data_IF_565342148626
#
_entry.id   IF_565342148626
#
_cell.length_a   1.000
_cell.length_b   1.000
_cell.length_c   1.000
_cell.angle_alpha   90.00
_cell.angle_beta   90.00
_cell.angle_gamma   90.00
#
_symmetry.space_group_name_H-M   'P 1'
#
loop_
_entity.id
_entity.type
_entity.pdbx_description
1 polymer ?
#
# COMPACT_ATOMS: atom_id res chain seq x y z
N UNK A 1 -2.68 9.51 -3.73
CA UNK A 1 -3.47 8.18 -4.14
C UNK A 1 -2.87 7.15 -3.92
N UNK A 2 -3.33 5.58 -3.51
CA UNK A 2 -2.60 4.55 -3.60
C UNK A 2 -3.03 3.77 -4.70
N UNK A 3 -3.37 3.94 -5.77
CA UNK A 3 -4.19 3.18 -6.71
C UNK A 3 -2.68 2.75 -7.49
N UNK A 4 -1.65 3.99 -7.46
CA UNK A 4 -0.42 3.08 -8.21
C UNK A 4 0.41 2.27 -7.96
N UNK A 5 0.17 2.37 -6.37
CA UNK A 5 1.10 1.24 -5.90
C UNK A 5 0.29 0.07 -5.31
N UNK A 6 -1.01 0.46 -5.69
CA UNK A 6 -2.07 -1.04 -5.14
C UNK A 6 -2.07 -1.89 -6.41
N UNK A 7 -1.82 -1.32 -7.90
CA UNK A 7 -1.80 -1.57 -8.60
C UNK A 7 -0.60 -2.58 -9.39
N UNK A 8 0.87 -1.75 -8.74
CA UNK A 8 2.40 -2.46 -8.75
C UNK A 8 2.35 -3.82 -7.68
N UNK A 9 1.84 -3.61 -6.60
CA UNK A 9 1.29 -4.80 -5.82
C UNK A 9 0.85 -5.76 -6.52
N UNK A 10 -0.58 -5.89 -7.26
CA UNK A 10 -0.86 -6.84 -7.74
C UNK A 10 -0.22 -7.22 -8.78
N UNK A 11 0.33 -6.71 -9.98
CA UNK A 11 1.51 -6.84 -10.52
C UNK A 11 2.19 -7.67 -10.17
N UNK A 12 3.09 -7.58 -9.25
CA UNK A 12 4.02 -8.27 -8.35
C UNK A 12 3.79 -9.20 -7.62
N UNK A 13 2.58 -9.49 -7.64
CA UNK A 13 1.56 -11.17 -7.34
C UNK A 13 1.23 -11.63 -8.26
N UNK A 14 1.65 -11.27 -9.87
CA UNK A 14 1.56 -11.83 -10.85
C UNK A 14 0.05 -11.66 -11.29
N UNK A 15 -1.06 -10.96 -10.92
CA UNK A 15 -2.24 -10.51 -11.55
C UNK A 15 -1.83 -9.15 -12.24
N UNK A 16 -2.67 -9.00 -13.45
CA UNK A 16 -2.33 -8.08 -14.65
C UNK A 16 -3.68 -7.31 -14.83
N UNK A 17 -4.64 -6.70 -13.86
CA UNK A 17 -5.47 -5.80 -14.00
C UNK A 17 -5.27 -4.76 -14.57
N UNK A 18 -6.86 -4.63 -15.36
CA UNK A 18 -6.23 -3.38 -16.56
C UNK A 18 -6.68 -2.10 -15.48
N UNK A 19 -5.64 -1.23 -15.81
CA UNK A 19 -6.19 0.29 -14.50
C UNK A 19 -6.93 1.14 -14.62
N UNK A 20 -7.69 1.39 -16.14
CA UNK A 20 -8.58 2.00 -16.66
C UNK A 20 -10.02 1.54 -15.65
N UNK A 21 -10.51 1.01 -15.92
CA UNK A 21 -11.54 0.04 -15.05
C UNK A 21 -11.37 0.00 -13.31
N UNK A 22 -10.28 -0.06 -13.08
CA UNK A 22 -10.01 0.33 -11.39
C UNK A 22 -9.97 1.22 -10.95
N UNK A 23 -9.43 2.36 -11.71
CA UNK A 23 -9.28 3.74 -11.63
C UNK A 23 -10.62 4.07 -11.43
N UNK A 24 -11.44 3.87 -12.37
CA UNK A 24 -13.25 4.18 -12.57
C UNK A 24 -13.90 3.77 -11.55
N UNK A 25 -13.71 2.16 -11.63
CA UNK A 25 -14.50 1.78 -9.97
C UNK A 25 -14.32 2.99 -8.58
N UNK A 26 -12.96 2.69 -8.46
CA UNK A 26 -12.48 4.00 -6.99
C UNK A 26 -12.64 5.01 -7.34
N UNK A 27 -13.11 5.64 -8.43
CA UNK A 27 -13.66 7.37 -8.33
C UNK A 27 -14.63 7.25 -8.41
N UNK A 28 -15.75 6.19 -8.86
CA UNK A 28 -16.93 6.27 -8.96
C UNK A 28 -17.57 6.20 -6.90
N UNK A 29 -16.81 5.48 -6.58
CA UNK A 29 -17.00 5.25 -5.12
C UNK A 29 -16.87 6.48 -4.31
N UNK A 30 -15.84 6.84 -4.53
CA UNK A 30 -15.24 8.23 -4.01
C UNK A 30 -16.31 9.53 -4.33
N UNK A 31 -17.21 9.49 -5.87
CA UNK A 31 -18.14 10.51 -5.93
C UNK A 31 -19.53 9.95 -4.91
N UNK A 32 -19.76 8.72 -5.19
CA UNK A 32 -20.49 8.06 -4.04
C UNK A 32 -20.58 8.59 -2.51
N UNK A 33 -19.69 8.92 -1.90
CA UNK A 33 -19.05 8.85 -0.62
C UNK A 33 -18.70 10.11 -0.51
N UNK A 34 -18.63 10.40 -1.62
CA UNK A 34 -18.18 12.55 -1.14
C UNK A 34 -19.22 12.83 -0.49
N UNK A 35 -21.12 12.80 -0.53
CA UNK A 35 -21.56 13.62 -0.09
C UNK A 35 -21.86 13.35 1.56
N UNK A 36 -21.33 12.43 1.84
CA UNK A 36 -20.93 11.95 3.47
C UNK A 36 -19.71 12.30 4.11
N UNK A 37 -18.79 13.33 3.44
CA UNK A 37 -17.73 13.57 3.81
C UNK A 37 -16.43 12.34 3.90
N UNK A 38 -16.80 11.30 3.02
CA UNK A 38 -15.57 10.26 3.23
C UNK A 38 -14.42 11.08 2.45
N UNK A 39 -13.07 10.34 2.69
CA UNK A 39 -12.16 10.73 2.09
C UNK A 39 -12.31 10.16 0.58
N UNK A 40 -11.05 10.32 0.22
CA UNK A 40 -10.95 9.73 -1.40
C UNK A 40 -10.85 8.02 -1.43
N UNK A 41 -11.85 7.28 -2.05
CA UNK A 41 -11.34 5.16 -2.28
C UNK A 41 -10.60 5.27 -3.04
N UNK A 42 -9.79 4.65 -3.21
CA UNK A 42 -8.49 4.24 -3.45
C UNK A 42 -8.02 2.55 -3.33
N UNK A 43 -7.08 2.02 -4.46
CA UNK A 43 -6.59 0.68 -3.88
C UNK A 43 -5.44 0.80 -2.47
N UNK A 44 -6.02 0.03 -1.47
CA UNK A 44 -5.05 -0.15 -0.71
C UNK A 44 -3.45 -1.28 -0.96
N UNK A 45 -2.82 -0.87 -0.95
CA UNK A 45 -1.15 -1.63 -1.63
C UNK A 45 -0.98 -2.60 -0.19
N UNK A 46 -1.31 -2.25 0.90
CA UNK A 46 -0.65 -3.17 1.97
C UNK A 46 -1.97 -4.29 2.02
N UNK A 47 -3.15 -4.04 1.89
CA UNK A 47 -4.43 -4.86 2.34
C UNK A 47 -4.14 -5.56 0.67
N UNK A 48 -3.96 -4.99 -0.47
CA UNK A 48 -4.03 -5.89 -1.57
C UNK A 48 -2.33 -6.88 -1.31
N UNK A 49 -1.66 -6.57 -0.67
CA UNK A 49 -0.04 -7.74 -0.50
C UNK A 49 -0.31 -8.63 0.50
N UNK A 50 -1.59 -8.52 1.37
CA UNK A 50 -2.32 -9.54 2.69
C UNK A 50 -2.78 -10.27 1.99
N UNK A 51 -4.17 -9.62 1.19
CA UNK A 51 -5.12 -9.92 0.11
C UNK A 51 -4.27 -11.04 -0.79
N UNK A 52 -3.25 -10.79 -1.58
CA UNK A 52 -2.50 -11.53 -3.19
C UNK A 52 -1.80 -13.19 -1.59
N UNK A 53 -1.24 -13.01 -0.94
CA UNK A 53 -0.62 -13.46 -0.07
C UNK A 53 -1.01 -15.23 -0.06
N UNK A 54 0.61 -15.85 0.05
CA UNK A 54 -0.12 -17.37 0.07
C UNK A 54 -0.87 -17.73 1.52
N UNK A 55 -1.03 -17.14 1.89
CA UNK A 55 -1.55 -17.73 3.56
C UNK A 55 -3.12 -17.88 2.65
N UNK A 56 -3.37 -16.79 2.02
CA UNK A 56 -4.92 -16.61 1.86
C UNK A 56 -5.67 -17.92 1.39
N UNK A 57 -5.10 -18.19 -0.01
CA UNK A 57 -5.52 -19.78 -0.21
C UNK A 57 -4.74 -20.31 -1.29
N UNK A 58 -4.51 -21.47 -1.83
CA UNK A 58 -3.61 -22.39 -2.40
C UNK A 58 -3.67 -22.10 -3.52
N UNK A 59 -4.61 -22.00 -4.31
CA UNK A 59 -5.15 -21.60 -5.64
C UNK A 59 -5.18 -19.94 -5.60
N UNK A 60 -4.18 -19.37 -6.59
CA UNK A 60 -4.21 -17.97 -7.15
C UNK A 60 -5.66 -17.22 -7.22
N UNK A 61 -6.37 -18.12 -8.02
CA UNK A 61 -7.61 -17.47 -8.73
C UNK A 61 -8.68 -17.06 -7.63
N UNK A 62 -8.46 -17.87 -6.64
CA UNK A 62 -9.66 -17.58 -5.60
C UNK A 62 -9.07 -16.70 -4.59
N UNK A 63 -8.27 -16.14 -4.19
CA UNK A 63 -7.81 -15.17 -3.21
C UNK A 63 -8.55 -13.67 -3.12
N UNK A 64 -9.59 -13.14 -4.47
CA UNK A 64 -10.13 -12.65 -4.59
C UNK A 64 -11.50 -12.92 -3.41
N UNK A 65 -11.38 -14.30 -2.94
CA UNK A 65 -12.43 -14.05 -1.70
C UNK A 65 -12.42 -13.58 -0.60
N UNK A 66 -11.39 -13.12 -0.25
CA UNK A 66 -10.95 -12.62 0.97
C UNK A 66 -12.06 -10.95 0.99
N UNK A 67 -11.67 -11.11 -0.18
CA UNK A 67 -12.53 -8.87 -0.35
C UNK A 67 -13.94 -9.34 0.19
N UNK A 68 -14.72 -10.22 0.05
CA UNK A 68 -16.32 -10.06 0.76
C UNK A 68 -15.64 -10.15 2.37
N UNK A 69 -15.32 -10.97 2.82
CA UNK A 69 -14.55 -11.04 3.99
C UNK A 69 -14.28 -9.93 5.32
N UNK A 70 -13.33 -9.51 3.85
CA UNK A 70 -12.97 -8.01 4.71
C UNK A 70 -13.62 -6.91 4.50
N UNK A 71 -14.44 -7.02 3.64
CA UNK A 71 -15.70 -5.66 3.89
C UNK A 71 -16.40 -5.85 4.82
N UNK A 72 -17.06 -7.05 5.36
CA UNK A 72 -17.85 -7.53 6.14
C UNK A 72 -16.88 -6.96 7.20
N UNK A 73 -15.76 -7.27 7.78
CA UNK A 73 -15.29 -6.82 8.98
C UNK A 73 -15.20 -5.86 9.12
N UNK A 74 -14.73 -4.72 7.72
CA UNK A 74 -14.92 -3.41 7.46
C UNK A 74 -16.22 -2.74 8.26
N UNK A 75 -17.24 -3.25 7.58
CA UNK A 75 -18.87 -3.11 7.92
C UNK A 75 -19.25 -2.84 9.43
N UNK A 76 -18.43 -4.12 10.02
CA UNK A 76 -18.81 -4.25 11.14
C UNK A 76 -17.94 -3.23 12.35
N UNK A 77 -16.84 -3.04 12.20
CA UNK A 77 -15.92 -1.56 12.55
C UNK A 77 -16.76 -0.75 12.65
N UNK A 78 -17.19 -0.35 11.19
CA UNK A 78 -17.81 0.90 10.54
C UNK A 78 -19.09 1.25 11.37
N UNK A 79 -19.84 0.31 11.82
CA UNK A 79 -21.00 0.01 13.18
C UNK A 79 -20.45 0.81 14.12
N UNK A 80 -19.28 -0.08 14.34
CA UNK A 80 -18.98 0.70 15.93
C UNK A 80 -17.92 1.47 16.04
N UNK A 81 -17.61 2.38 14.81
CA UNK A 81 -16.45 3.44 14.65
C UNK A 81 -16.97 4.40 16.17
N UNK A 82 -17.90 5.44 16.12
CA UNK A 82 -17.88 6.26 17.50
C UNK A 82 -17.27 5.16 18.91
N UNK A 83 -17.60 4.28 18.96
CA UNK A 83 -17.03 3.51 20.34
C UNK A 83 -15.52 3.25 19.95
N UNK A 84 -14.93 2.64 18.63
CA UNK A 84 -13.84 2.58 18.32
C UNK A 84 -12.30 3.79 18.92
N UNK A 85 -13.87 4.82 18.19
CA UNK A 85 -12.81 6.19 18.55
C UNK A 85 -12.90 6.31 19.88
N UNK A 86 -13.95 6.00 21.16
CA UNK A 86 -13.79 6.81 22.18
C UNK A 86 -12.25 6.05 22.85
N UNK A 87 -12.49 4.34 22.35
CA UNK A 87 -11.42 3.52 22.79
C UNK A 87 -10.34 3.79 22.50
N UNK A 88 -9.91 4.44 21.47
CA UNK A 88 -8.59 5.14 21.00
C UNK A 88 -8.09 6.67 21.79
N UNK A 89 -9.09 7.27 22.07
CA UNK A 89 -9.35 8.36 22.46
C UNK A 89 -8.61 8.38 24.11
N UNK A 90 -8.82 7.55 24.30
CA UNK A 90 -8.12 6.92 26.65
C UNK A 90 -6.92 6.34 26.51
N UNK A 91 -6.29 5.40 24.99
CA UNK A 91 -4.90 5.01 24.69
C UNK A 91 -3.58 5.47 25.13
N UNK A 92 -2.53 5.29 25.89
CA UNK A 92 -1.66 6.20 25.91
C UNK A 92 -1.13 6.27 24.03
N UNK A 93 -0.49 6.94 23.68
CA UNK A 93 -0.05 7.57 22.48
C UNK A 93 0.96 5.97 21.69
N UNK A 94 1.84 6.10 23.25
CA UNK A 94 2.88 4.91 23.15
C UNK A 94 2.29 3.57 23.04
N UNK A 95 1.39 3.05 23.12
CA UNK A 95 0.12 1.29 22.86
C UNK A 95 -0.20 1.47 21.58
N UNK A 96 -0.75 3.09 20.81
CA UNK A 96 -0.94 2.88 19.64
C UNK A 96 -0.53 2.90 18.61
N UNK A 97 1.21 3.24 18.83
CA UNK A 97 1.94 3.26 17.76
C UNK A 97 2.82 2.50 18.10
N UNK A 98 2.79 1.20 19.01
CA UNK A 98 3.30 0.15 19.28
C UNK A 98 2.47 -1.15 18.24
N UNK A 99 1.01 -1.21 18.55
CA UNK A 99 0.32 -1.65 17.70
C UNK A 99 0.64 -1.56 16.24
N UNK A 100 0.29 -0.55 16.27
CA UNK A 100 0.46 -0.13 14.42
C UNK A 100 1.61 -0.44 14.26
N UNK A 101 2.60 -0.34 14.86
CA UNK A 101 4.20 -0.50 13.94
C UNK A 101 4.01 -2.20 13.88
N UNK A 102 3.69 -2.88 14.74
CA UNK A 102 3.67 -4.66 15.13
C UNK A 102 2.63 -4.84 13.59
N UNK A 103 1.98 -4.22 13.74
CA UNK A 103 0.39 -4.28 12.52
C UNK A 103 1.68 -4.48 11.00
N UNK A 104 1.90 -3.33 11.00
CA UNK A 104 3.01 -3.38 9.55
C UNK A 104 4.11 -3.89 9.40
N UNK A 105 4.74 -4.71 10.08
CA UNK A 105 6.24 -5.37 10.04
C UNK A 105 6.09 -6.39 8.78
N UNK A 106 4.80 -7.07 9.03
CA UNK A 106 4.51 -8.32 8.32
C UNK A 106 4.66 -7.64 6.54
N UNK A 107 3.60 -6.80 6.48
CA UNK A 107 3.42 -5.99 5.41
C UNK A 107 5.01 -5.29 4.70
N UNK A 108 5.50 -4.99 5.48
CA UNK A 108 7.03 -4.14 5.29
C UNK A 108 8.03 -5.17 4.91
N UNK A 109 8.03 -6.09 5.96
CA UNK A 109 8.69 -7.44 4.76
C UNK A 109 8.48 -8.13 3.79
N UNK A 110 7.59 -8.43 3.52
CA UNK A 110 6.43 -8.76 2.01
C UNK A 110 7.03 -7.66 0.96
N UNK A 111 6.47 -6.43 1.13
CA UNK A 111 7.06 -5.22 0.49
C UNK A 111 8.91 -5.24 0.12
N UNK A 112 9.58 -5.61 0.82
CA UNK A 112 10.70 -5.62 0.70
C UNK A 112 11.59 -6.76 0.40
N UNK A 113 10.86 -7.61 0.21
CA UNK A 113 10.85 -8.89 -0.37
C UNK A 113 10.64 -8.79 -2.01
N UNK A 114 9.56 -8.06 -2.47
CA UNK A 114 8.80 -7.73 -3.77
C UNK A 114 10.24 -6.82 -4.23
N UNK A 115 10.70 -5.46 -3.31
CA UNK A 115 10.90 -5.00 -4.10
C UNK A 115 12.59 -5.34 -4.45
N UNK A 116 12.87 -6.22 -3.93
CA UNK A 116 14.26 -6.90 -3.53
C UNK A 116 14.93 -7.40 -4.71
N UNK A 117 13.71 -8.39 -5.37
CA UNK A 117 13.44 -9.61 -5.80
C UNK A 117 14.48 -9.53 -7.12
N UNK A 118 14.66 -8.71 -7.91
CA UNK A 118 15.54 -8.62 -8.96
C UNK A 118 16.63 -8.13 -8.91
N UNK A 119 17.93 -8.59 -8.76
CA UNK A 119 19.25 -8.82 -8.40
C UNK A 119 19.74 -7.46 -9.09
N UNK A 120 19.56 -6.99 -10.29
CA UNK A 120 19.71 -5.91 -11.29
C UNK A 120 19.07 -4.31 -11.00
N UNK A 121 18.01 -4.53 -10.14
CA UNK A 121 16.80 -3.63 -9.32
C UNK A 121 17.34 -3.23 -8.42
N UNK A 122 18.08 -3.90 -7.38
CA UNK A 122 18.28 -3.65 -6.02
C UNK A 122 18.86 -2.69 -5.55
N UNK A 123 19.61 -2.00 -6.31
CA UNK A 123 20.16 -0.78 -5.57
C UNK A 123 19.60 0.76 -5.70
N UNK A 124 18.63 0.68 -7.21
CA UNK A 124 17.46 1.60 -7.24
C UNK A 124 16.44 1.33 -6.17
N UNK A 125 15.66 -0.18 -5.71
CA UNK A 125 14.96 -0.03 -4.96
C UNK A 125 15.42 0.12 -3.74
N UNK A 126 16.59 -0.25 -3.12
CA UNK A 126 17.43 0.41 -1.93
C UNK A 126 17.23 1.89 -1.73
N UNK A 127 17.80 2.67 -2.36
CA UNK A 127 18.10 4.15 -2.67
C UNK A 127 16.45 4.62 -2.44
N UNK A 128 15.00 3.96 -3.20
CA UNK A 128 14.37 4.69 -2.75
C UNK A 128 13.27 4.21 -1.41
N UNK A 129 14.32 3.50 -0.90
CA UNK A 129 13.47 3.04 0.61
C UNK A 129 14.27 4.16 1.34
N UNK A 130 15.40 4.45 1.49
CA UNK A 130 16.43 4.72 2.20
C UNK A 130 15.92 6.36 2.23
N UNK A 131 15.94 6.64 0.90
CA UNK A 131 15.29 8.15 0.93
C UNK A 131 13.75 8.27 1.50
N UNK A 132 13.08 6.88 1.22
CA UNK A 132 11.50 7.77 1.96
C UNK A 132 11.63 7.36 2.84
N UNK A 133 12.38 6.21 4.00
CA UNK A 133 12.79 6.21 5.17
C UNK A 133 13.15 7.17 6.16
N UNK A 134 14.15 7.78 5.66
CA UNK A 134 14.85 9.40 6.37
C UNK A 134 14.06 10.36 6.26
N UNK A 135 12.49 10.40 5.86
CA UNK A 135 11.71 11.46 6.39
C UNK A 135 11.86 13.07 5.55
N UNK A 136 12.83 12.77 4.62
CA UNK A 136 13.39 14.04 4.08
C UNK A 136 11.91 14.70 3.40
N UNK A 137 12.25 16.07 4.01
CA UNK A 137 11.70 17.24 3.26
C UNK A 137 11.88 18.18 2.33
N UNK A 138 11.91 18.55 1.23
CA UNK A 138 12.69 19.27 0.28
C UNK A 138 11.52 20.20 -0.63
N UNK A 139 11.76 21.28 -0.23
CA UNK A 139 11.36 22.42 -1.44
C UNK A 139 9.59 22.45 -0.97
N UNK A 140 9.00 21.88 0.08
CA UNK A 140 7.38 21.53 0.62
C UNK A 140 7.32 20.46 -0.08
N UNK A 141 7.78 19.31 -0.91
CA UNK A 141 7.42 17.73 -1.11
C UNK A 141 8.46 16.78 0.24
N UNK A 142 7.39 16.59 -0.22
CA UNK A 142 7.74 14.88 1.78
C UNK A 142 8.78 13.83 0.72
N UNK A 143 9.51 13.27 1.48
CA UNK A 143 10.06 11.73 1.17
C UNK A 143 9.76 10.92 0.23
N UNK A 144 8.74 10.16 0.50
CA UNK A 144 8.13 9.60 -0.86
C UNK A 144 7.88 9.95 -2.02
N UNK A 145 8.26 11.74 -2.53
CA UNK A 145 8.16 11.47 -4.13
C UNK A 145 9.78 11.51 -4.45
N UNK A 146 10.30 12.21 -3.39
CA UNK A 146 12.09 12.27 -3.39
C UNK A 146 12.87 10.64 -3.42
N UNK A 147 11.89 9.89 -2.43
CA UNK A 147 12.35 8.76 -2.97
C UNK A 147 12.59 7.87 -4.14
N UNK A 148 11.03 8.20 -4.32
CA UNK A 148 11.06 7.68 -5.94
C UNK A 148 11.87 8.29 -6.89
N UNK A 149 12.15 9.49 -6.63
CA UNK A 149 12.68 10.19 -7.77
C UNK A 149 13.78 9.96 -7.92
N UNK A 150 14.77 9.69 -6.90
CA UNK A 150 16.30 9.09 -6.55
C UNK A 150 16.45 7.57 -6.93
N UNK A 151 15.16 7.09 -6.34
CA UNK A 151 15.27 5.57 -6.97
C UNK A 151 15.00 5.26 -8.77
N UNK A 152 14.47 6.04 -9.43
CA UNK A 152 14.40 6.15 -10.80
C UNK A 152 15.12 6.84 -11.29
N UNK A 153 16.25 7.51 -10.70
CA UNK A 153 17.30 7.88 -11.48
C UNK A 153 18.65 6.97 -11.11
N UNK A 154 18.90 6.40 -10.21
CA UNK A 154 19.59 5.39 -9.87
C UNK A 154 19.65 4.06 -11.43
N UNK A 155 17.97 3.57 -11.34
CA UNK A 155 17.31 2.91 -12.38
C UNK A 155 17.92 3.07 -13.52
N UNK A 156 17.65 4.16 -13.90
CA UNK A 156 17.88 5.06 -14.96
C UNK A 156 19.36 4.91 -15.52
N UNK A 157 20.52 5.43 -14.35
CA UNK A 157 22.37 5.34 -14.70
C UNK A 157 22.38 3.70 -14.78
N UNK A 158 21.59 2.75 -14.00
CA UNK A 158 21.73 1.57 -14.38
C UNK A 158 21.40 0.80 -15.29
N UNK A 159 20.87 1.09 -16.20
CA UNK A 159 19.78 0.63 -17.57
C UNK A 159 21.01 1.34 -18.42
N UNK A 160 21.16 2.35 -18.46
CA UNK A 160 22.03 3.08 -19.33
C UNK A 160 23.60 2.34 -19.26
N UNK A 161 24.03 2.11 -18.22
CA UNK A 161 25.50 1.13 -18.01
C UNK A 161 25.59 -0.21 -18.35
N UNK A 162 24.33 -1.05 -19.04
CA UNK A 162 23.97 -2.57 -19.17
C UNK A 162 23.80 -2.04 -20.77
N UNK A 163 23.94 -0.97 -21.47
CA UNK A 163 23.46 -0.48 -22.69
C UNK A 163 25.14 -0.69 -23.39
#
# INVERSE_FOLDING_TARGET
>A
SQNLSGLAVLRAAGYHPEPGPLIGVTGLLSLLSAPFGASTTNLAAISAAICTGPDVHPDPGERWKTGPFYALAYLVFAIFGASLVAIFAVLPQSLIVLVAGLALMAPLANALSIALKEDGERMAATVTFAVTASGLTLFGVGAAFWGLSAGLVVLFLETLKKR
#
